data_IF_621266546061
#
_entry.id   IF_621266546061
#
_cell.length_a   1.000
_cell.length_b   1.000
_cell.length_c   1.000
_cell.angle_alpha   90.00
_cell.angle_beta   90.00
_cell.angle_gamma   90.00
#
_symmetry.space_group_name_H-M   'P 1'
#
loop_
_entity.id
_entity.type
_entity.pdbx_description
1 polymer ?
#
# COMPACT_ATOMS: atom_id res chain seq x y z
N UNK A 1 -15.57 -13.40 8.69
CA UNK A 1 -16.68 -13.97 7.36
C UNK A 1 -15.44 -14.52 6.53
N UNK A 2 -15.14 -15.99 6.17
CA UNK A 2 -14.31 -16.48 4.78
C UNK A 2 -14.99 -15.68 3.74
N UNK A 3 -14.11 -14.56 2.97
CA UNK A 3 -14.75 -13.96 1.98
C UNK A 3 -15.64 -15.09 0.52
N UNK A 4 -15.11 -16.05 0.92
CA UNK A 4 -15.69 -17.16 0.23
C UNK A 4 -17.19 -17.45 0.51
N UNK A 5 -17.68 -17.45 1.41
CA UNK A 5 -18.75 -17.44 2.54
C UNK A 5 -19.84 -16.38 1.79
N UNK A 6 -19.04 -15.15 2.05
CA UNK A 6 -20.27 -14.42 1.57
C UNK A 6 -19.73 -14.00 -0.06
N UNK A 7 -19.53 -14.39 -0.75
CA UNK A 7 -19.61 -14.77 -2.10
C UNK A 7 -20.35 -15.55 -2.49
N UNK A 8 -20.65 -16.75 -1.92
CA UNK A 8 -21.83 -17.87 -2.11
C UNK A 8 -22.99 -17.32 -1.86
N UNK A 9 -23.15 -16.61 -1.02
CA UNK A 9 -24.16 -16.21 -0.22
C UNK A 9 -24.69 -15.00 -1.23
N UNK A 10 -24.29 -13.92 -1.48
CA UNK A 10 -24.52 -13.25 -3.07
C UNK A 10 -25.12 -14.28 -3.72
N UNK A 11 -24.19 -14.97 -4.58
CA UNK A 11 -24.47 -15.75 -5.62
C UNK A 11 -25.12 -16.15 -5.56
N UNK A 12 -26.71 -17.41 -4.38
CA UNK A 12 -26.73 -17.92 -3.89
C UNK A 12 -28.37 -16.84 -3.99
N UNK A 13 -28.13 -15.61 -3.62
CA UNK A 13 -29.27 -14.18 -3.60
C UNK A 13 -29.65 -14.16 -5.16
N UNK A 14 -28.87 -13.88 -5.90
CA UNK A 14 -28.82 -13.61 -7.42
C UNK A 14 -29.84 -15.15 -7.94
N UNK A 15 -29.47 -15.71 -7.68
CA UNK A 15 -29.90 -17.27 -8.32
C UNK A 15 -31.45 -17.30 -7.81
N UNK A 16 -31.58 -17.00 -6.57
CA UNK A 16 -33.11 -16.94 -6.07
C UNK A 16 -33.77 -15.71 -6.89
N UNK A 17 -33.06 -14.90 -6.63
CA UNK A 17 -33.70 -13.99 -7.51
C UNK A 17 -34.73 -14.14 -8.74
N UNK A 18 -33.76 -14.91 -9.74
CA UNK A 18 -33.99 -15.26 -10.71
C UNK A 18 -35.35 -16.48 -11.06
N UNK A 19 -34.83 -17.33 -9.85
CA UNK A 19 -35.79 -18.35 -9.93
C UNK A 19 -37.39 -18.09 -9.21
N UNK A 20 -37.06 -17.10 -8.76
CA UNK A 20 -38.64 -16.38 -8.11
C UNK A 20 -39.10 -16.20 -9.30
N UNK A 21 -41.01 -16.62 -9.09
CA UNK A 21 -41.68 -16.13 -10.32
C UNK A 21 -41.91 -14.71 -10.15
N UNK A 22 -42.48 -14.53 -11.47
CA UNK A 22 -43.00 -12.80 -11.98
C UNK A 22 -44.30 -11.94 -11.56
N UNK A 23 -44.81 -12.90 -10.55
CA UNK A 23 -46.39 -12.92 -10.27
C UNK A 23 -46.73 -12.29 -9.08
N UNK A 24 -48.27 -11.78 -8.27
CA UNK A 24 -48.28 -11.74 -7.69
C UNK A 24 -46.93 -11.53 -6.21
N UNK A 25 -47.11 -11.86 -5.29
CA UNK A 25 -46.16 -10.85 -4.16
C UNK A 25 -44.88 -11.06 -4.65
N UNK A 26 -44.39 -11.84 -5.14
CA UNK A 26 -42.99 -11.93 -5.51
C UNK A 26 -42.52 -11.03 -6.65
N UNK A 27 -43.58 -10.53 -7.80
CA UNK A 27 -43.30 -9.15 -8.31
C UNK A 27 -42.87 -8.22 -7.93
N UNK A 28 -43.69 -7.56 -6.95
CA UNK A 28 -43.78 -6.52 -5.72
C UNK A 28 -42.65 -6.56 -5.15
N UNK A 29 -41.99 -7.51 -4.60
CA UNK A 29 -40.77 -7.81 -4.19
C UNK A 29 -39.58 -7.16 -4.90
N UNK A 30 -39.48 -8.38 -6.23
CA UNK A 30 -38.29 -7.48 -7.18
C UNK A 30 -38.49 -6.18 -7.74
N UNK A 31 -39.54 -5.58 -7.60
CA UNK A 31 -39.77 -4.27 -8.39
C UNK A 31 -39.13 -3.18 -6.83
N UNK A 32 -39.65 -3.46 -5.56
CA UNK A 32 -38.89 -2.66 -4.58
C UNK A 32 -37.51 -3.31 -4.67
N UNK A 33 -37.03 -4.42 -4.84
CA UNK A 33 -35.49 -4.37 -4.86
C UNK A 33 -34.27 -3.93 -6.19
N UNK A 34 -35.78 -3.51 -7.10
CA UNK A 34 -34.63 -2.61 -8.48
C UNK A 34 -34.79 -1.38 -7.96
N UNK A 35 -36.16 -0.59 -6.73
CA UNK A 35 -35.98 0.08 -6.80
C UNK A 35 -34.77 0.74 -5.71
N UNK A 36 -34.62 -0.21 -4.99
CA UNK A 36 -33.18 -0.45 -3.75
C UNK A 36 -31.79 0.33 -4.39
N UNK A 37 -31.89 -0.25 -5.47
CA UNK A 37 -30.53 -0.47 -5.79
C UNK A 37 -29.64 1.03 -5.97
N UNK A 38 -30.88 2.48 -6.57
CA UNK A 38 -30.11 3.81 -6.72
C UNK A 38 -29.78 3.93 -5.09
N UNK A 39 -30.85 3.61 -4.29
CA UNK A 39 -30.10 4.34 -2.71
C UNK A 39 -28.96 3.46 -2.13
N UNK A 40 -28.83 2.24 -2.50
CA UNK A 40 -27.26 1.23 -2.54
C UNK A 40 -26.23 2.05 -2.89
N UNK A 41 -26.62 2.96 -4.20
CA UNK A 41 -25.72 3.31 -5.28
C UNK A 41 -25.31 4.88 -4.30
N UNK A 42 -26.05 5.56 -3.91
CA UNK A 42 -25.87 6.72 -3.29
C UNK A 42 -25.38 6.60 -1.91
N UNK A 43 -25.77 5.57 -1.06
CA UNK A 43 -25.31 5.01 0.05
C UNK A 43 -23.16 4.63 -0.13
N UNK A 44 -23.54 4.28 -1.45
CA UNK A 44 -21.60 3.73 -1.60
C UNK A 44 -21.06 4.99 -1.96
N UNK A 45 -21.45 5.77 -2.12
CA UNK A 45 -21.04 6.85 -3.10
C UNK A 45 -20.83 7.80 -1.50
N UNK A 46 -21.57 7.75 -0.33
CA UNK A 46 -21.78 8.73 0.43
C UNK A 46 -20.46 7.74 1.53
N UNK A 47 -20.60 6.27 1.56
CA UNK A 47 -19.22 6.24 2.21
C UNK A 47 -18.33 6.19 1.23
N UNK A 48 -17.76 6.65 0.22
CA UNK A 48 -16.81 6.84 -0.71
C UNK A 48 -16.13 8.41 -0.06
N UNK A 49 -16.92 8.83 0.28
CA UNK A 49 -16.38 10.44 0.77
C UNK A 49 -16.41 10.51 1.71
N UNK A 50 -16.94 9.69 2.81
CA UNK A 50 -16.73 10.05 3.98
C UNK A 50 -14.91 8.91 4.44
N UNK A 51 -14.86 7.86 3.58
CA UNK A 51 -14.12 7.41 3.22
C UNK A 51 -12.48 8.02 3.20
N UNK A 52 -12.48 8.83 2.00
CA UNK A 52 -11.55 9.82 1.64
C UNK A 52 -11.20 10.67 2.56
N UNK A 53 -12.45 11.37 2.53
CA UNK A 53 -11.96 12.55 4.11
C UNK A 53 -11.09 11.75 5.22
N UNK A 54 -11.98 10.75 5.91
CA UNK A 54 -11.26 10.41 7.24
C UNK A 54 -9.69 10.08 6.68
N UNK A 55 -9.44 9.23 5.23
CA UNK A 55 -8.35 9.01 5.06
C UNK A 55 -7.45 10.14 4.85
N UNK A 56 -7.49 10.89 4.14
CA UNK A 56 -6.87 12.38 3.77
C UNK A 56 -6.37 13.23 5.30
N UNK A 57 -7.48 13.18 5.94
CA UNK A 57 -7.47 13.52 7.24
C UNK A 57 -6.36 12.85 8.56
N UNK A 58 -5.82 11.70 8.15
CA UNK A 58 -5.41 11.25 8.77
C UNK A 58 -3.80 11.12 8.23
N UNK A 59 -3.95 11.39 6.98
CA UNK A 59 -3.24 11.39 6.17
C UNK A 59 -2.21 12.66 6.61
N UNK A 60 -2.85 14.14 6.45
CA UNK A 60 -2.12 15.20 6.89
C UNK A 60 -1.82 15.20 8.66
N UNK A 61 -2.79 14.52 9.48
CA UNK A 61 -2.13 13.97 11.05
C UNK A 61 -0.67 13.69 11.01
N UNK A 62 -0.45 12.33 10.62
CA UNK A 62 0.75 12.17 10.59
C UNK A 62 1.61 12.84 9.91
N UNK A 63 1.49 13.21 8.50
CA UNK A 63 2.38 13.77 7.95
C UNK A 63 2.72 15.24 8.58
N UNK A 64 1.98 16.17 9.57
CA UNK A 64 2.18 16.99 10.68
C UNK A 64 3.40 16.77 12.00
N UNK A 65 2.41 15.54 12.32
CA UNK A 65 3.25 14.86 13.97
C UNK A 65 3.35 13.82 13.50
N UNK A 66 4.53 13.24 13.64
CA UNK A 66 5.04 11.36 13.58
C UNK A 66 5.64 10.92 14.82
N UNK A 67 4.09 10.46 15.40
CA UNK A 67 3.95 9.70 16.40
C UNK A 67 3.79 8.40 16.37
N UNK A 68 3.91 7.33 17.09
CA UNK A 68 3.61 6.18 17.01
C UNK A 68 1.89 5.79 17.02
N UNK A 69 1.58 6.71 17.64
CA UNK A 69 -0.44 6.39 17.72
C UNK A 69 -0.75 7.14 16.53
N UNK A 70 0.00 8.41 15.72
CA UNK A 70 -0.61 8.80 14.67
C UNK A 70 -0.01 7.68 13.28
N UNK A 71 1.10 6.99 13.18
CA UNK A 71 1.63 5.45 12.73
C UNK A 71 0.64 4.85 12.23
N UNK A 72 -0.01 4.44 13.38
CA UNK A 72 -0.76 3.04 13.89
C UNK A 72 -2.14 3.19 13.70
N UNK A 73 -2.67 4.91 13.65
CA UNK A 73 -4.32 5.15 13.39
C UNK A 73 -4.12 4.69 11.99
N UNK A 74 -3.03 6.27 11.26
CA UNK A 74 -2.99 5.69 9.88
C UNK A 74 -2.99 4.34 8.94
N UNK A 75 -2.77 3.54 9.71
CA UNK A 75 -2.36 1.81 9.03
C UNK A 75 -3.36 1.22 9.45
N UNK A 76 -4.60 1.53 10.82
CA UNK A 76 -5.57 0.85 10.77
C UNK A 76 -6.48 1.44 9.49
N UNK A 77 -6.48 2.79 9.35
CA UNK A 77 -7.50 3.44 8.60
C UNK A 77 -6.91 3.23 6.98
N UNK A 78 -5.94 3.27 6.67
CA UNK A 78 -5.08 2.38 5.73
C UNK A 78 -5.74 1.39 5.14
N UNK A 79 -5.76 0.32 5.96
CA UNK A 79 -6.47 -0.86 5.92
C UNK A 79 -7.68 -1.44 5.46
N UNK A 80 -8.27 -0.84 5.86
CA UNK A 80 -10.13 -0.22 5.84
C UNK A 80 -10.30 0.21 4.79
N UNK A 81 -9.48 1.38 4.10
CA UNK A 81 -9.65 1.49 3.02
C UNK A 81 -9.43 0.71 1.68
N UNK A 82 -10.61 1.11 0.79
CA UNK A 82 -10.13 -0.18 -0.41
C UNK A 82 -9.36 0.89 -1.64
N UNK A 83 -8.94 1.73 -1.81
CA UNK A 83 -8.69 2.27 -2.80
C UNK A 83 -7.76 3.60 -2.54
N UNK A 84 -6.60 3.20 -1.23
CA UNK A 84 -6.10 4.22 -1.02
C UNK A 84 -4.68 4.82 -1.89
N UNK A 85 -4.37 3.68 -3.11
CA UNK A 85 -3.23 4.51 -4.29
C UNK A 85 -4.24 5.80 -4.74
N UNK A 86 -5.08 5.27 -5.15
CA UNK A 86 -6.11 6.79 -5.74
C UNK A 86 -6.12 7.45 -5.20
N UNK A 87 -6.40 7.06 -4.15
CA UNK A 87 -7.24 8.65 -3.17
C UNK A 87 -6.14 9.54 -2.50
N UNK A 88 -4.73 8.82 -2.10
CA UNK A 88 -3.92 9.37 -1.65
C UNK A 88 -2.16 9.73 -2.65
N UNK A 89 -2.72 8.81 -3.77
CA UNK A 89 -1.23 8.76 -4.73
C UNK A 89 -0.02 7.97 -4.22
N UNK A 90 0.74 7.37 -5.40
CA UNK A 90 1.64 6.35 -5.05
C UNK A 90 2.85 7.22 -4.63
N UNK A 91 3.35 7.93 -4.86
CA UNK A 91 4.43 8.63 -5.23
C UNK A 91 4.29 9.54 -3.38
N UNK A 92 3.39 10.21 -3.33
CA UNK A 92 3.03 10.86 -1.84
C UNK A 92 2.78 9.86 -0.28
N UNK A 93 2.55 8.15 -0.67
CA UNK A 93 2.53 7.14 0.35
C UNK A 93 4.07 6.76 0.50
N UNK A 94 5.00 6.71 -0.74
CA UNK A 94 5.90 5.79 -0.38
C UNK A 94 6.94 7.10 0.20
N UNK A 95 6.42 8.87 -0.36
CA UNK A 95 7.64 9.62 0.25
C UNK A 95 7.61 9.57 2.10
N UNK A 96 5.16 9.56 2.27
CA UNK A 96 5.77 9.80 3.37
C UNK A 96 6.01 7.91 4.49
N UNK A 97 5.89 7.11 3.68
CA UNK A 97 6.30 6.00 4.46
C UNK A 97 8.14 6.22 4.41
N UNK A 98 8.84 6.93 3.57
CA UNK A 98 10.38 7.10 3.69
C UNK A 98 10.32 7.80 5.30
N UNK A 99 9.71 8.92 5.00
CA UNK A 99 9.50 10.20 6.44
C UNK A 99 9.22 9.28 7.54
N UNK A 100 8.63 8.40 7.73
CA UNK A 100 8.22 7.66 8.71
C UNK A 100 9.00 6.72 9.24
N UNK A 101 9.51 6.16 8.15
CA UNK A 101 10.89 4.79 7.90
C UNK A 101 11.71 5.47 8.60
N UNK A 102 12.26 6.65 8.64
CA UNK A 102 13.54 7.17 8.89
C UNK A 102 13.41 8.17 10.16
N UNK A 103 12.08 8.54 10.49
CA UNK A 103 12.07 9.19 12.41
C UNK A 103 12.32 8.82 13.42
N UNK A 104 12.92 9.14 14.41
CA UNK A 104 13.30 8.34 15.90
C UNK A 104 12.22 8.63 16.52
N UNK A 105 11.39 9.09 16.04
CA UNK A 105 9.90 9.68 16.62
C UNK A 105 8.61 8.80 16.37
N UNK A 106 8.81 7.33 15.56
CA UNK A 106 8.20 6.00 15.70
C UNK A 106 9.04 5.15 16.21
N UNK A 107 8.37 4.50 16.79
CA UNK A 107 8.48 2.93 16.94
C UNK A 107 8.79 2.09 15.95
N UNK A 108 9.63 0.82 16.45
CA UNK A 108 10.06 -0.32 15.24
C UNK A 108 8.83 -0.69 15.22
N UNK A 109 7.98 -1.24 16.05
CA UNK A 109 6.37 -1.68 15.85
C UNK A 109 5.66 -0.69 14.98
N UNK A 110 5.52 0.58 15.31
CA UNK A 110 4.61 1.45 14.25
C UNK A 110 5.15 1.51 13.03
N UNK A 111 6.06 1.52 12.68
CA UNK A 111 7.00 0.87 11.52
C UNK A 111 6.05 -0.31 10.31
N UNK A 112 6.94 -1.14 11.11
CA UNK A 112 6.20 -2.81 11.20
C UNK A 112 4.83 -2.84 10.45
N UNK A 113 3.66 -1.81 11.13
CA UNK A 113 2.33 -1.85 10.88
C UNK A 113 2.02 -1.01 10.04
N UNK A 114 2.85 0.36 9.66
CA UNK A 114 2.75 1.05 8.51
C UNK A 114 3.39 -0.23 7.02
N UNK A 115 4.60 -1.05 7.18
CA UNK A 115 5.15 -1.60 6.63
C UNK A 115 4.30 -2.69 6.06
N UNK A 116 3.47 -3.61 6.92
CA UNK A 116 2.28 -4.43 6.34
C UNK A 116 1.06 -3.94 5.77
N UNK A 117 0.66 -2.58 6.25
CA UNK A 117 -0.79 -1.97 5.76
C UNK A 117 -0.10 -1.68 4.10
N UNK A 118 1.11 -0.83 3.43
CA UNK A 118 1.69 -0.72 2.41
C UNK A 118 1.76 -1.96 1.47
N UNK A 119 2.53 -2.94 2.00
CA UNK A 119 2.60 -4.25 1.37
C UNK A 119 1.06 -4.77 1.12
N UNK A 120 -0.48 -4.67 1.60
CA UNK A 120 -1.33 -4.95 1.89
C UNK A 120 -1.87 -4.51 0.42
N UNK A 121 -1.73 -2.95 0.15
CA UNK A 121 -2.29 -2.34 -0.69
C UNK A 121 -1.30 -2.34 -2.09
N UNK A 122 -0.41 -3.56 -2.26
CA UNK A 122 0.52 -3.32 -3.12
C UNK A 122 1.62 -2.33 -3.54
N UNK A 123 1.76 -2.05 -2.35
CA UNK A 123 3.21 -0.85 -2.54
C UNK A 123 4.10 -1.03 -2.13
N UNK A 124 5.54 -1.52 -3.41
CA UNK A 124 6.40 -1.72 -3.22
C UNK A 124 7.27 -0.74 -2.27
N UNK A 125 7.94 -0.99 -0.91
CA UNK A 125 8.82 -0.29 0.01
C UNK A 125 9.35 -0.97 0.66
N UNK A 126 10.81 -0.59 0.86
CA UNK A 126 11.73 -1.77 1.57
C UNK A 126 11.04 -1.79 3.03
N UNK A 127 11.62 -2.98 3.77
CA UNK A 127 11.47 -3.23 5.11
C UNK A 127 12.08 -2.06 6.15
N UNK A 128 11.63 -2.04 7.43
CA UNK A 128 11.87 -0.88 8.40
C UNK A 128 13.14 -1.17 8.63
N UNK A 129 13.58 0.27 8.83
CA UNK A 129 15.15 0.33 9.08
C UNK A 129 15.83 -0.06 7.88
N UNK A 130 15.66 -0.53 6.77
CA UNK A 130 15.95 -0.79 5.29
C UNK A 130 15.95 0.16 4.00
N UNK A 131 17.10 0.80 3.54
CA UNK A 131 16.30 1.65 2.50
C UNK A 131 16.98 3.17 2.33
N UNK A 132 18.63 3.08 2.86
CA UNK A 132 19.20 4.46 2.51
C UNK A 132 20.17 3.87 1.33
N UNK A 133 20.63 5.08 0.20
CA UNK A 133 21.38 4.37 -0.53
C UNK A 133 23.17 3.64 0.31
N UNK A 134 23.09 4.49 1.55
CA UNK A 134 24.05 4.36 2.50
C UNK A 134 24.20 2.22 3.11
N UNK A 135 23.26 1.59 3.21
CA UNK A 135 22.73 0.24 3.37
C UNK A 135 23.02 -0.59 2.17
N UNK A 136 23.17 -0.11 1.16
CA UNK A 136 23.36 -0.50 -0.44
C UNK A 136 24.90 -0.41 -0.91
N UNK A 137 25.53 0.77 -0.30
CA UNK A 137 27.21 0.21 -0.24
C UNK A 137 27.91 -0.95 0.96
N UNK A 138 27.15 -0.60 2.07
CA UNK A 138 27.65 -0.90 3.02
C UNK A 138 27.17 -2.71 2.97
N UNK A 139 26.19 -3.24 2.23
CA UNK A 139 26.24 -4.69 1.82
C UNK A 139 26.60 -5.27 0.88
N UNK A 140 27.36 -4.34 0.21
CA UNK A 140 28.46 -4.84 -1.12
C UNK A 140 29.85 -5.39 -0.01
N UNK A 141 29.71 -6.95 0.03
CA UNK A 141 30.80 -7.54 0.09
C UNK A 141 32.22 -7.23 -0.28
N UNK A 142 32.83 -6.99 1.18
CA UNK A 142 34.16 -6.33 1.23
C UNK A 142 34.62 -7.43 -0.01
N UNK A 143 34.97 -6.43 -0.89
CA UNK A 143 36.25 -7.23 -1.91
C UNK A 143 37.66 -7.36 -0.76
N UNK A 144 37.69 -8.49 -0.94
CA UNK A 144 39.37 -9.45 -1.01
C UNK A 144 40.50 -8.26 -0.87
N UNK A 145 41.34 -9.06 -0.02
CA UNK A 145 42.45 -7.87 -0.13
C UNK A 145 43.07 -8.22 -1.79
N UNK A 146 43.31 -9.24 -2.06
CA UNK A 146 43.52 -9.97 -3.66
C UNK A 146 42.77 -8.81 -4.81
N UNK A 147 41.76 -8.92 -4.22
CA UNK A 147 40.74 -8.75 -5.58
C UNK A 147 40.57 -6.87 -5.60
N UNK A 148 41.50 -6.46 -4.37
CA UNK A 148 41.73 -4.70 -4.38
C UNK A 148 42.76 -3.97 -5.27
N UNK A 149 44.00 -5.46 -5.23
CA UNK A 149 45.25 -5.74 -6.16
C UNK A 149 44.91 -5.38 -7.33
N UNK A 150 43.88 -6.57 -7.45
CA UNK A 150 44.01 -7.12 -9.05
C UNK A 150 43.01 -5.89 -9.85
N UNK A 151 42.58 -5.29 -9.31
CA UNK A 151 41.63 -3.66 -9.85
C UNK A 151 42.47 -2.49 -10.12
N UNK A 152 43.27 -2.37 -9.28
CA UNK A 152 44.47 -1.49 -8.76
C UNK A 152 45.56 -1.82 -10.03
N UNK A 153 45.97 -2.75 -10.20
CA UNK A 153 47.02 -3.88 -11.44
C UNK A 153 46.03 -3.30 -12.36
N UNK A 154 44.55 -3.35 -12.57
CA UNK A 154 43.91 -3.44 -14.32
C UNK A 154 43.88 -1.99 -14.42
N UNK A 155 43.50 -1.56 -13.42
CA UNK A 155 43.40 0.58 -13.66
C UNK A 155 44.60 0.77 -14.28
N UNK A 156 45.70 0.69 -13.72
CA UNK A 156 47.62 1.00 -13.94
C UNK A 156 47.60 0.91 -15.64
N UNK A 157 47.19 -0.76 -15.94
CA UNK A 157 48.06 -1.19 -17.29
C UNK A 157 46.83 -0.54 -17.87
N UNK A 158 45.43 -0.70 -17.61
CA UNK A 158 44.47 0.13 -18.44
C UNK A 158 45.07 1.96 -18.83
N UNK A 159 44.98 2.86 -17.51
CA UNK A 159 45.91 3.88 -17.77
C UNK A 159 47.03 3.81 -18.75
N UNK A 160 47.84 3.28 -18.42
CA UNK A 160 49.16 2.75 -19.53
C UNK A 160 49.18 2.48 -21.01
N UNK A 161 47.69 1.88 -20.86
CA UNK A 161 47.09 1.75 -22.50
C UNK A 161 46.33 3.16 -23.41
N UNK A 162 45.73 3.45 -22.30
CA UNK A 162 44.86 4.92 -22.92
C UNK A 162 46.37 5.92 -22.92
N UNK A 163 47.44 6.02 -22.03
CA UNK A 163 48.54 6.63 -22.49
C UNK A 163 49.46 5.92 -23.78
N UNK A 164 49.98 5.65 -24.38
CA UNK A 164 50.50 4.72 -25.29
C UNK A 164 49.51 5.03 -26.54
N UNK A 165 48.11 5.38 -26.13
CA UNK A 165 46.96 5.41 -27.52
C UNK A 165 47.21 6.74 -27.98
N UNK A 166 47.41 7.88 -27.40
CA UNK A 166 47.29 9.24 -27.53
C UNK A 166 49.43 9.40 -27.65
#
# INVERSE_FOLDING_TARGET
MSRNKTVLLILLIVILYFITPNDGVFATVKINFLHLLPYIMVAVIVYLVITISVLKRAWKKLDAQISDENVINFAKIMNISFDVKRMLGTNNLIDLYRKVNFSKNASLHAKELLYAAMRRKRLDVPPPGKGTDIDAVLDKPKRSAEEIKAARIEATIQAKKRKKKK
#
